data_IF_815244159428
#
_entry.id   IF_815244159428
#
_cell.length_a   1.000
_cell.length_b   1.000
_cell.length_c   1.000
_cell.angle_alpha   90.00
_cell.angle_beta   90.00
_cell.angle_gamma   90.00
#
_symmetry.space_group_name_H-M   'P 1'
#
loop_
_entity.id
_entity.type
_entity.pdbx_description
1 polymer ?
#
# COMPACT_ATOMS: atom_id res chain seq x y z
N UNK A 1 13.29 -4.99 -5.12
CA UNK A 1 12.10 -6.10 -4.31
C UNK A 1 13.22 -6.76 -3.10
N UNK A 2 14.30 -6.51 -3.04
CA UNK A 2 14.80 -7.38 -2.08
C UNK A 2 15.31 -6.02 -0.52
N UNK A 3 14.45 -4.98 -1.08
CA UNK A 3 15.22 -3.88 0.39
C UNK A 3 14.27 -3.68 1.28
N UNK A 4 14.93 -3.19 2.12
CA UNK A 4 14.29 -2.96 3.62
C UNK A 4 13.41 -2.75 3.71
N UNK A 5 12.75 -1.43 2.58
CA UNK A 5 11.70 -0.78 2.65
C UNK A 5 10.64 -1.65 1.67
N UNK A 6 11.06 -2.51 1.28
CA UNK A 6 9.55 -3.48 0.05
C UNK A 6 9.54 -4.94 1.04
N UNK A 7 10.43 -5.22 1.83
CA UNK A 7 10.45 -6.37 2.43
C UNK A 7 9.68 -5.82 4.06
N UNK A 8 9.37 -4.50 4.77
CA UNK A 8 8.53 -3.90 5.50
C UNK A 8 7.74 -4.33 5.21
N UNK A 9 6.77 -3.19 3.69
CA UNK A 9 5.49 -3.29 3.05
C UNK A 9 4.89 -4.71 2.54
N UNK A 10 5.21 -5.48 2.43
CA UNK A 10 4.53 -6.88 1.97
C UNK A 10 4.57 -7.72 3.33
N UNK A 11 5.33 -7.42 4.36
CA UNK A 11 5.25 -8.00 5.60
C UNK A 11 3.71 -7.64 6.08
N UNK A 12 3.93 -5.97 6.38
CA UNK A 12 3.22 -5.29 6.94
C UNK A 12 1.75 -5.77 6.17
N UNK A 13 1.71 -5.47 4.64
CA UNK A 13 0.30 -6.13 3.92
C UNK A 13 -0.06 -7.17 4.30
N UNK A 14 0.67 -8.34 4.18
CA UNK A 14 0.09 -9.96 4.89
C UNK A 14 0.14 -9.50 5.75
N UNK A 15 0.58 -9.51 6.83
CA UNK A 15 0.13 -9.77 8.34
C UNK A 15 -1.49 -9.11 8.44
N UNK A 16 -2.23 -8.11 7.96
CA UNK A 16 -2.68 -6.94 8.27
C UNK A 16 -4.23 -8.07 7.25
N UNK A 17 -3.76 -7.90 6.02
CA UNK A 17 -5.02 -8.54 5.14
C UNK A 17 -4.98 -10.01 4.95
N UNK A 18 -3.86 -10.81 5.83
CA UNK A 18 -3.67 -12.33 5.29
C UNK A 18 -3.55 -12.63 3.99
N UNK A 19 -3.35 -11.63 2.82
CA UNK A 19 -3.12 -11.83 1.15
C UNK A 19 -2.01 -11.94 1.25
N UNK A 20 -1.18 -12.80 -0.05
CA UNK A 20 -0.17 -12.20 -0.22
C UNK A 20 0.22 -11.10 -1.00
N UNK A 21 1.46 -10.31 -0.73
CA UNK A 21 1.67 -9.05 -1.43
C UNK A 21 2.36 -8.77 -2.52
N UNK A 22 1.66 -9.12 -3.69
CA UNK A 22 2.21 -9.53 -4.91
C UNK A 22 2.64 -8.08 -5.00
N UNK A 23 3.62 -7.65 -5.80
CA UNK A 23 4.15 -6.71 -6.43
C UNK A 23 3.82 -6.41 -7.83
N UNK A 24 3.45 -5.19 -7.95
CA UNK A 24 2.96 -4.59 -9.08
C UNK A 24 3.39 -3.91 -10.13
N UNK A 25 3.65 -3.56 -11.22
CA UNK A 25 3.77 -1.94 -12.16
C UNK A 25 2.46 -2.08 -13.01
N UNK A 26 1.93 -0.61 -12.52
CA UNK A 26 0.79 -0.13 -13.27
C UNK A 26 1.13 1.58 -13.65
N UNK A 27 0.36 1.92 -14.67
CA UNK A 27 -0.03 3.32 -15.59
C UNK A 27 0.13 4.33 -14.72
N UNK A 28 -0.52 4.41 -13.50
CA UNK A 28 -1.07 5.19 -12.41
C UNK A 28 0.67 6.09 -12.56
N UNK A 29 0.36 7.20 -12.42
CA UNK A 29 1.12 8.27 -11.68
C UNK A 29 1.11 8.69 -10.21
N UNK A 30 2.46 8.73 -9.99
CA UNK A 30 2.64 8.90 -7.96
C UNK A 30 3.66 9.46 -7.50
N UNK A 31 4.16 10.09 -6.50
CA UNK A 31 4.92 10.94 -5.87
C UNK A 31 6.31 9.79 -5.99
N UNK A 32 6.10 8.55 -6.27
CA UNK A 32 7.40 7.80 -6.24
C UNK A 32 8.38 8.10 -7.37
N UNK A 33 7.57 7.80 -8.83
CA UNK A 33 8.07 8.27 -9.81
C UNK A 33 9.71 9.50 -9.70
N UNK A 34 9.24 10.52 -8.77
CA UNK A 34 10.38 11.40 -8.95
C UNK A 34 11.50 11.50 -8.02
N UNK A 35 11.49 10.15 -7.11
CA UNK A 35 12.46 9.62 -6.06
C UNK A 35 13.33 8.64 -5.89
N UNK A 36 14.49 8.01 -6.64
CA UNK A 36 15.25 6.84 -6.08
C UNK A 36 14.52 5.79 -4.97
N UNK A 37 14.48 4.75 -5.46
CA UNK A 37 13.85 3.72 -4.26
C UNK A 37 13.13 4.16 -3.77
N UNK A 38 12.02 4.44 -3.98
CA UNK A 38 10.46 4.84 -3.74
C UNK A 38 9.63 3.86 -4.73
N UNK A 39 8.33 3.64 -3.80
CA UNK A 39 7.57 3.11 -4.38
C UNK A 39 6.04 3.79 -3.98
N UNK A 40 5.30 3.03 -4.72
CA UNK A 40 4.02 3.73 -4.42
C UNK A 40 3.38 2.26 -3.96
N UNK A 41 2.59 2.57 -2.50
CA UNK A 41 1.78 2.05 -1.67
C UNK A 41 0.45 1.84 -1.18
N UNK A 42 -0.61 0.81 -1.17
CA UNK A 42 -1.68 0.73 -0.77
C UNK A 42 -2.92 2.00 -2.45
N UNK A 43 -3.95 2.22 -2.03
CA UNK A 43 -4.81 2.01 -1.06
C UNK A 43 -5.84 0.42 -1.52
N UNK A 44 -5.96 0.68 -2.80
CA UNK A 44 -7.00 -0.40 -3.29
C UNK A 44 -6.02 -1.24 -3.37
N UNK A 45 -7.15 -2.37 -2.89
CA UNK A 45 -7.37 -3.64 -2.69
C UNK A 45 -7.40 -4.72 -3.85
N UNK A 46 -7.08 -5.58 -4.22
CA UNK A 46 -7.51 -7.08 -5.42
C UNK A 46 -9.06 -6.79 -5.20
N UNK A 47 -9.62 -6.50 -6.27
CA UNK A 47 -11.31 -7.06 -6.43
C UNK A 47 -11.64 -5.75 -6.04
N UNK A 48 -11.64 -4.70 -5.36
CA UNK A 48 -12.35 -3.15 -5.20
C UNK A 48 -12.62 -2.67 -6.32
N UNK A 49 -13.82 -2.07 -6.62
CA UNK A 49 -14.26 -0.99 -7.13
C UNK A 49 -13.06 0.14 -7.19
N UNK A 50 -12.22 0.22 -8.49
CA UNK A 50 -12.03 1.71 -8.69
C UNK A 50 -12.66 2.78 -9.43
N UNK A 51 -13.26 4.07 -8.23
CA UNK A 51 -13.92 5.07 -8.79
C UNK A 51 -12.67 6.22 -8.95
N UNK A 52 -11.38 6.33 -8.83
CA UNK A 52 -10.60 7.75 -8.52
C UNK A 52 -10.53 8.08 -10.09
N UNK A 53 -11.34 9.60 -10.03
CA UNK A 53 -11.64 10.52 -11.23
C UNK A 53 -12.70 10.50 -11.74
N UNK A 54 -14.19 9.52 -11.42
CA UNK A 54 -15.46 8.69 -11.92
C UNK A 54 -15.93 9.46 -11.10
N UNK A 55 -17.68 9.61 -11.56
CA UNK A 55 -18.65 9.51 -11.54
C UNK A 55 -19.11 8.73 -10.22
N UNK A 56 -19.49 9.32 -8.85
CA UNK A 56 -19.64 9.27 -7.76
C UNK A 56 -18.38 8.55 -6.75
N UNK A 57 -17.14 9.44 -7.17
CA UNK A 57 -15.96 8.62 -6.29
C UNK A 57 -16.22 9.13 -4.93
N UNK A 58 -15.96 7.30 -4.54
CA UNK A 58 -16.37 6.85 -3.14
C UNK A 58 -15.01 5.98 -2.72
N UNK A 59 -15.26 6.09 -1.51
CA UNK A 59 -14.09 5.11 -0.64
C UNK A 59 -15.39 4.45 0.54
N UNK A 60 -14.46 3.00 0.94
CA UNK A 60 -15.56 2.69 1.96
C UNK A 60 -14.81 3.21 3.22
N UNK A 61 -15.39 3.46 4.39
CA UNK A 61 -14.82 3.72 5.57
C UNK A 61 -14.28 2.46 6.67
N UNK A 62 -14.18 1.27 6.39
CA UNK A 62 -13.87 -0.04 6.53
C UNK A 62 -12.09 0.01 5.58
N UNK A 63 -12.21 0.03 4.52
CA UNK A 63 -10.89 0.06 3.66
C UNK A 63 -10.30 1.44 3.96
N UNK A 64 -10.90 2.41 4.29
CA UNK A 64 -9.96 3.58 4.76
C UNK A 64 -8.89 3.13 5.90
N UNK A 65 -9.91 2.48 7.05
CA UNK A 65 -9.53 1.98 8.44
C UNK A 65 -8.69 0.76 8.19
N UNK A 66 -8.95 0.45 7.22
CA UNK A 66 -7.85 -0.95 7.17
C UNK A 66 -6.41 -0.47 6.55
N UNK A 67 -6.61 0.55 5.32
CA UNK A 67 -5.16 1.34 5.20
C UNK A 67 -4.19 1.72 6.28
N UNK A 68 -5.36 2.62 6.93
CA UNK A 68 -4.51 3.23 8.21
C UNK A 68 -3.68 2.33 9.02
N UNK A 69 -4.36 1.23 9.38
CA UNK A 69 -3.65 0.29 10.12
C UNK A 69 -2.67 -0.33 9.70
N UNK A 70 -2.89 -0.81 8.31
CA UNK A 70 -1.36 -1.21 7.42
C UNK A 70 -0.33 -0.27 7.61
N UNK A 71 -0.50 1.32 7.01
CA UNK A 71 0.29 2.16 7.23
C UNK A 71 1.37 2.17 8.40
N UNK A 72 0.11 2.69 9.63
CA UNK A 72 0.74 2.82 10.91
C UNK A 72 1.36 1.34 11.03
N UNK A 73 1.70 0.21 10.95
CA UNK A 73 2.43 -1.06 11.20
C UNK A 73 3.54 -0.98 10.13
N UNK A 74 3.54 -0.76 9.04
CA UNK A 74 4.83 -0.24 8.21
C UNK A 74 5.38 0.58 8.59
N UNK A 75 5.10 1.87 9.30
CA UNK A 75 5.45 2.58 10.16
C UNK A 75 6.35 2.26 11.58
N UNK A 76 6.04 1.39 11.98
CA UNK A 76 6.43 0.06 13.45
C UNK A 76 7.38 -0.67 13.07
N UNK A 77 7.08 -1.01 11.47
CA UNK A 77 8.15 -2.41 11.36
C UNK A 77 9.36 -1.36 10.56
N UNK A 78 9.40 0.08 10.24
CA UNK A 78 10.69 0.33 9.73
C UNK A 78 11.13 1.09 11.15
N UNK A 79 10.66 1.36 11.63
CA UNK A 79 11.11 2.39 12.80
C UNK A 79 12.35 0.74 13.68
N UNK A 80 11.58 0.15 13.92
CA UNK A 80 12.36 -0.66 14.51
C UNK A 80 13.59 -1.28 14.18
N UNK A 81 14.94 -0.86 14.71
CA UNK A 81 16.05 -1.07 14.46
C UNK A 81 16.78 -2.40 14.67
N UNK A 82 17.18 -3.48 13.84
CA UNK A 82 17.34 -4.53 13.79
C UNK A 82 18.96 -4.10 13.75
#
# INVERSE_FOLDING_TARGET
>A
PESRLIKALQKAYTEVTGEEAELLAIGGGTYAKTMPNVVAFGPVFPGQTYKIHEEDECWSVEDIMKNAHIMAKVLVELAERK
#
